data_IF_694560588020
#
_entry.id   IF_694560588020
#
_cell.length_a   1.000
_cell.length_b   1.000
_cell.length_c   1.000
_cell.angle_alpha   90.00
_cell.angle_beta   90.00
_cell.angle_gamma   90.00
#
_symmetry.space_group_name_H-M   'P 1'
#
loop_
_entity.id
_entity.type
_entity.pdbx_description
1 polymer ?
#
# COMPACT_ATOMS: atom_id res chain seq x y z
N UNK A 1 -12.71 8.43 -17.43
CA UNK A 1 -11.72 8.19 -16.35
C UNK A 1 -12.20 8.15 -15.03
N UNK A 2 -11.54 7.07 -14.14
CA UNK A 2 -12.11 6.90 -12.75
C UNK A 2 -11.43 8.18 -11.93
N UNK A 3 -12.17 8.89 -11.38
CA UNK A 3 -11.92 10.11 -10.40
C UNK A 3 -12.20 9.64 -9.01
N UNK A 4 -11.37 9.79 -8.14
CA UNK A 4 -11.64 9.51 -7.01
C UNK A 4 -11.57 10.86 -5.85
N UNK A 5 -12.72 10.96 -5.10
CA UNK A 5 -12.78 12.52 -4.69
C UNK A 5 -12.63 11.88 -2.90
N UNK A 6 -11.33 11.98 -2.33
CA UNK A 6 -10.73 11.75 -0.89
C UNK A 6 -11.78 13.51 -0.39
N UNK A 7 -12.82 13.12 0.82
CA UNK A 7 -12.96 13.35 1.88
C UNK A 7 -12.73 13.63 2.97
N UNK A 8 -12.44 14.87 3.96
CA UNK A 8 -12.39 14.70 5.15
C UNK A 8 -11.38 14.14 5.59
N UNK A 9 -9.75 14.56 4.63
CA UNK A 9 -8.28 14.26 4.78
C UNK A 9 -7.96 14.97 6.42
N UNK A 10 -7.69 14.03 7.61
CA UNK A 10 -7.43 15.11 8.33
C UNK A 10 -6.04 15.97 8.36
N UNK A 11 -5.80 16.79 8.27
CA UNK A 11 -5.24 18.02 8.61
C UNK A 11 -3.55 17.50 8.66
N UNK A 12 -3.03 16.72 9.77
CA UNK A 12 -2.05 15.92 10.05
C UNK A 12 -1.65 15.31 8.48
N UNK A 13 -2.80 14.47 8.13
CA UNK A 13 -2.02 13.91 7.10
C UNK A 13 -1.84 14.55 5.95
N UNK A 14 -2.84 15.62 5.13
CA UNK A 14 -2.69 16.44 4.29
C UNK A 14 -1.33 16.88 4.25
N UNK A 15 -0.86 17.76 5.66
CA UNK A 15 0.58 17.77 5.41
C UNK A 15 1.45 17.35 5.31
N UNK A 16 1.69 15.66 6.17
CA UNK A 16 2.42 14.84 5.16
C UNK A 16 2.51 14.52 4.43
N UNK A 17 1.20 14.21 3.48
CA UNK A 17 0.82 14.34 2.07
C UNK A 17 1.65 15.55 1.45
N UNK A 18 1.41 16.53 1.70
CA UNK A 18 2.04 17.68 1.06
C UNK A 18 3.75 17.71 0.76
N UNK A 19 4.20 17.58 2.57
CA UNK A 19 5.83 17.45 2.57
C UNK A 19 6.19 16.17 1.27
N UNK A 20 5.30 14.98 1.41
CA UNK A 20 6.14 13.72 0.47
C UNK A 20 5.77 14.15 -1.08
N UNK A 21 4.47 15.02 -1.26
CA UNK A 21 4.88 15.43 -2.49
C UNK A 21 6.00 16.43 -3.08
N UNK A 22 6.40 17.49 -2.13
CA UNK A 22 7.51 18.28 -2.58
C UNK A 22 8.75 18.03 -2.29
N UNK A 23 9.02 16.56 -1.35
CA UNK A 23 10.00 15.88 -1.49
C UNK A 23 10.12 15.09 -2.88
N UNK A 24 9.18 14.42 -2.71
CA UNK A 24 9.35 13.52 -4.44
C UNK A 24 9.00 14.41 -5.90
N UNK A 25 8.84 15.92 -5.73
CA UNK A 25 8.93 16.72 -6.84
C UNK A 25 7.40 16.62 -7.46
N UNK A 26 6.17 16.22 -7.23
CA UNK A 26 5.06 16.00 -7.51
C UNK A 26 3.81 16.51 -6.99
N UNK A 27 2.58 16.85 -7.43
CA UNK A 27 1.19 16.86 -7.26
C UNK A 27 1.17 16.20 -6.15
N UNK A 28 -0.01 16.88 -5.41
CA UNK A 28 -0.99 16.03 -4.28
C UNK A 28 -1.14 15.26 -5.05
N UNK A 29 -1.78 15.30 -6.08
CA UNK A 29 -2.72 14.27 -6.99
C UNK A 29 -1.76 13.05 -6.49
N UNK A 30 -0.74 13.50 -7.83
CA UNK A 30 0.15 12.10 -7.71
C UNK A 30 0.76 11.37 -6.46
N UNK A 31 1.09 11.93 -5.57
CA UNK A 31 1.36 11.36 -4.00
C UNK A 31 -0.01 10.37 -3.72
N UNK A 32 -1.13 11.37 -3.77
CA UNK A 32 -2.38 10.38 -3.51
C UNK A 32 -2.42 8.97 -3.89
N UNK A 33 -2.56 9.06 -5.15
CA UNK A 33 -2.14 8.07 -6.44
C UNK A 33 -1.49 6.82 -5.96
N UNK A 34 -0.22 7.22 -5.85
CA UNK A 34 1.13 6.59 -5.25
C UNK A 34 1.20 6.08 -3.90
N UNK A 35 0.37 6.67 -2.87
CA UNK A 35 0.14 6.07 -1.63
C UNK A 35 -0.89 5.31 -1.82
N UNK A 36 -2.17 5.18 -2.61
CA UNK A 36 -3.07 3.94 -2.95
C UNK A 36 -2.34 2.87 -3.51
N UNK A 37 -2.14 3.46 -4.87
CA UNK A 37 -0.91 2.35 -5.63
C UNK A 37 -0.35 1.07 -4.42
N UNK A 38 0.69 2.17 -3.22
CA UNK A 38 1.77 1.49 -2.61
C UNK A 38 1.03 0.45 -1.49
N UNK A 39 -0.09 1.00 -0.84
CA UNK A 39 -0.88 0.64 0.06
C UNK A 39 -1.69 -0.76 -0.41
N UNK A 40 -2.47 -0.70 -1.44
CA UNK A 40 -2.90 -1.43 -2.27
C UNK A 40 -2.07 -2.81 -2.60
N UNK A 41 -0.95 -2.67 -3.46
CA UNK A 41 0.25 -3.51 -3.46
C UNK A 41 1.15 -4.24 -2.02
N UNK A 42 0.56 -3.05 -0.97
CA UNK A 42 1.28 -3.94 -0.19
C UNK A 42 -0.02 -4.30 0.67
N UNK A 43 -1.10 -4.61 0.42
CA UNK A 43 -2.11 -5.38 0.55
C UNK A 43 -2.12 -6.72 -0.07
N UNK A 44 -1.46 -6.78 -1.18
CA UNK A 44 -1.59 -7.69 -2.30
C UNK A 44 -0.87 -8.92 -1.25
N UNK A 45 -1.15 -9.35 -0.08
CA UNK A 45 -0.94 -10.51 0.58
C UNK A 45 -1.80 -11.42 -0.01
N UNK A 46 -1.52 -11.90 -1.16
CA UNK A 46 -2.20 -12.93 -2.15
C UNK A 46 -2.53 -13.95 -0.99
N UNK A 47 -3.83 -14.44 -0.31
CA UNK A 47 -4.24 -14.94 0.28
C UNK A 47 -3.72 -16.82 -0.03
N UNK A 48 -3.85 -17.05 -1.02
CA UNK A 48 -3.17 -18.06 -1.63
C UNK A 48 -1.56 -17.91 -1.50
N UNK A 49 -0.91 -17.00 -1.78
CA UNK A 49 0.54 -17.30 -1.45
C UNK A 49 1.27 -17.41 -0.29
N UNK A 50 0.15 -16.61 0.64
CA UNK A 50 0.34 -16.63 2.14
C UNK A 50 -0.01 -18.35 2.71
N UNK A 51 -0.94 -19.26 2.32
CA UNK A 51 -0.92 -20.20 2.38
C UNK A 51 -0.45 -21.82 1.76
N UNK A 52 0.30 -20.74 0.79
CA UNK A 52 1.37 -21.68 -0.34
C UNK A 52 2.45 -21.57 0.49
N UNK A 53 2.83 -20.10 1.19
CA UNK A 53 4.28 -20.54 1.81
C UNK A 53 3.98 -20.69 3.68
N UNK A 54 3.11 -21.13 3.71
CA UNK A 54 2.75 -21.69 4.72
C UNK A 54 2.71 -23.15 5.12
N UNK A 55 2.16 -23.83 3.84
CA UNK A 55 2.42 -24.98 3.35
C UNK A 55 4.00 -25.52 2.93
N UNK A 56 4.66 -24.98 2.42
CA UNK A 56 5.89 -25.29 2.00
C UNK A 56 6.86 -24.89 3.14
N UNK A 57 6.41 -24.36 4.26
CA UNK A 57 6.87 -24.07 5.88
C UNK A 57 6.75 -25.03 6.40
N UNK A 58 5.44 -25.81 6.68
CA UNK A 58 5.09 -26.95 7.20
C UNK A 58 5.37 -27.93 6.74
N UNK A 59 5.96 -28.28 5.65
CA UNK A 59 6.50 -29.62 4.59
C UNK A 59 8.14 -29.75 4.76
N UNK A 60 8.63 -28.65 5.44
CA UNK A 60 10.15 -28.37 5.83
C UNK A 60 10.30 -28.58 7.07
N UNK A 61 8.87 -28.40 8.03
CA UNK A 61 9.46 -28.82 9.03
C UNK A 61 8.80 -29.98 9.79
N UNK A 62 7.82 -30.20 8.80
CA UNK A 62 7.29 -32.15 9.16
C UNK A 62 8.39 -33.08 8.56
N UNK A 63 9.19 -32.48 8.27
CA UNK A 63 10.62 -33.66 8.20
C UNK A 63 12.00 -33.60 8.61
N UNK A 64 11.41 -33.05 10.03
CA UNK A 64 12.32 -33.40 11.41
C UNK A 64 12.33 -33.91 12.29
#
# INVERSE_FOLDING_TARGET
MPTVTVKNIPPDLYEKLKQSAHLNRRSINSEIVICIERAIRTRVIDPDAVLAAARRLREKTAAH
#
